data_IF_931984442014
#
_entry.id   IF_931984442014
#
_cell.length_a   1.000
_cell.length_b   1.000
_cell.length_c   1.000
_cell.angle_alpha   90.00
_cell.angle_beta   90.00
_cell.angle_gamma   90.00
#
_symmetry.space_group_name_H-M   'P 1'
#
loop_
_entity.id
_entity.type
_entity.pdbx_description
1 polymer ?
#
# COMPACT_ATOMS: atom_id res chain seq x y z
N UNK A 1 -6.97 23.36 30.95
CA UNK A 1 -8.23 23.32 31.21
C UNK A 1 -9.14 23.89 30.40
N UNK A 2 -10.34 23.08 29.95
CA UNK A 2 -11.23 23.75 29.51
C UNK A 2 -12.68 24.05 30.65
N UNK A 3 -13.04 25.06 30.41
CA UNK A 3 -14.43 24.92 31.31
C UNK A 3 -15.47 25.47 31.04
N UNK A 4 -16.50 26.29 31.73
CA UNK A 4 -18.03 26.49 30.94
C UNK A 4 -18.99 26.24 30.19
N UNK A 5 -18.66 24.50 30.18
CA UNK A 5 -19.55 23.86 29.17
C UNK A 5 -20.94 23.59 30.25
N UNK A 6 -22.00 24.40 30.13
CA UNK A 6 -23.06 24.13 30.79
C UNK A 6 -24.26 23.64 30.09
N UNK A 7 -24.31 23.27 28.71
CA UNK A 7 -25.57 23.39 28.27
C UNK A 7 -25.29 22.18 27.01
N UNK A 8 -26.29 21.56 26.65
CA UNK A 8 -26.05 20.36 26.08
C UNK A 8 -26.01 20.90 24.67
N UNK A 9 -24.69 20.69 23.94
CA UNK A 9 -24.68 21.10 22.76
C UNK A 9 -23.27 22.63 22.66
N UNK A 10 -22.76 22.79 24.10
CA UNK A 10 -21.56 23.45 24.24
C UNK A 10 -20.22 23.41 23.89
N UNK A 11 -19.68 23.40 23.22
CA UNK A 11 -18.56 23.48 22.31
C UNK A 11 -17.29 23.91 23.02
N UNK A 12 -16.12 23.25 23.25
CA UNK A 12 -14.56 24.12 23.27
C UNK A 12 -13.52 23.37 22.72
N UNK A 13 -12.70 24.49 22.13
CA UNK A 13 -11.55 24.14 20.97
C UNK A 13 -10.42 24.48 21.72
N UNK A 14 -9.73 23.76 21.20
CA UNK A 14 -8.08 23.86 21.51
C UNK A 14 -7.39 23.52 20.03
N UNK A 15 -6.31 24.39 20.00
CA UNK A 15 -5.35 23.84 19.06
C UNK A 15 -3.97 23.60 19.33
N UNK A 16 -3.59 23.14 18.99
CA UNK A 16 -1.82 22.50 18.76
C UNK A 16 -1.06 22.88 17.62
N UNK A 17 0.06 23.42 17.86
CA UNK A 17 0.60 23.10 16.27
C UNK A 17 1.59 21.89 16.25
N UNK A 18 1.88 20.86 15.49
CA UNK A 18 2.30 19.75 15.50
C UNK A 18 3.84 20.12 14.15
N UNK A 19 4.54 19.17 14.57
CA UNK A 19 5.63 19.76 13.43
C UNK A 19 6.26 18.42 13.20
N UNK A 20 6.72 17.92 12.21
CA UNK A 20 7.74 16.81 11.63
C UNK A 20 9.27 17.43 11.77
N UNK A 21 9.42 16.57 12.78
CA UNK A 21 11.06 17.19 13.07
C UNK A 21 12.01 16.45 12.59
N UNK A 22 11.84 15.60 11.16
CA UNK A 22 12.86 14.69 10.43
C UNK A 22 13.40 16.11 9.27
N UNK A 23 14.39 15.61 8.83
CA UNK A 23 15.75 16.72 8.21
C UNK A 23 15.37 16.38 6.72
N UNK A 24 14.38 15.14 6.45
CA UNK A 24 14.30 14.26 4.89
C UNK A 24 13.16 13.90 4.62
N UNK A 25 12.62 12.73 5.79
CA UNK A 25 11.31 12.35 5.64
C UNK A 25 9.87 13.10 5.77
N UNK A 26 9.32 12.64 4.95
CA UNK A 26 7.77 13.42 5.51
C UNK A 26 6.96 11.95 6.12
N UNK A 27 5.92 12.67 6.42
CA UNK A 27 5.13 11.67 7.57
C UNK A 27 3.37 11.90 7.85
N UNK A 28 2.79 10.69 7.79
CA UNK A 28 1.81 10.88 7.61
C UNK A 28 1.35 11.06 8.90
N UNK A 29 0.16 11.96 9.58
CA UNK A 29 -0.39 11.77 10.91
C UNK A 29 -1.47 11.56 10.59
N UNK A 30 -1.78 10.65 11.83
CA UNK A 30 -2.80 10.54 12.77
C UNK A 30 -3.44 10.80 14.07
N UNK A 31 -4.22 11.54 14.17
CA UNK A 31 -4.48 11.41 15.59
C UNK A 31 -6.26 11.20 16.24
N UNK A 32 -5.93 10.80 17.48
CA UNK A 32 -6.88 10.60 18.11
C UNK A 32 -7.81 11.18 19.60
N UNK A 33 -8.47 11.85 19.89
CA UNK A 33 -8.65 11.78 21.44
C UNK A 33 -9.65 10.82 21.91
N UNK A 34 -9.63 10.70 22.74
CA UNK A 34 -10.50 9.87 23.87
C UNK A 34 -11.21 10.73 25.31
N UNK A 35 -12.11 10.51 26.01
CA UNK A 35 -12.40 11.36 26.85
C UNK A 35 -12.97 10.27 28.06
N UNK A 36 -12.35 10.09 29.43
CA UNK A 36 -12.79 9.22 30.72
C UNK A 36 -14.11 9.60 30.83
N UNK A 37 -15.20 9.92 30.04
CA UNK A 37 -16.58 10.74 30.59
C UNK A 37 -17.27 10.56 28.94
N UNK A 38 -17.32 9.42 28.06
CA UNK A 38 -17.60 9.37 26.93
C UNK A 38 -19.35 9.94 26.64
N UNK A 39 -20.00 9.62 28.13
CA UNK A 39 -21.53 9.36 28.43
C UNK A 39 -21.59 11.23 28.04
N UNK A 40 -21.46 11.66 28.82
CA UNK A 40 -21.13 13.41 28.70
C UNK A 40 -20.20 14.12 27.39
N UNK A 41 -19.28 13.68 27.31
CA UNK A 41 -18.02 14.30 26.23
C UNK A 41 -17.81 14.06 25.15
N UNK A 42 -17.77 14.30 23.88
CA UNK A 42 -17.60 13.75 22.47
C UNK A 42 -16.58 15.06 22.44
N UNK A 43 -15.40 13.71 21.97
CA UNK A 43 -14.21 14.50 21.62
C UNK A 43 -13.92 13.99 20.30
N UNK A 44 -13.61 15.29 19.18
CA UNK A 44 -12.76 15.18 18.51
C UNK A 44 -11.63 15.67 17.71
N UNK A 45 -11.23 15.11 17.21
CA UNK A 45 -9.34 15.43 16.93
C UNK A 45 -9.41 15.62 15.33
N UNK A 46 -9.40 16.64 14.84
CA UNK A 46 -9.02 17.09 13.63
C UNK A 46 -7.25 17.56 13.25
N UNK A 47 -6.89 17.31 12.31
CA UNK A 47 -5.57 17.68 11.46
C UNK A 47 -5.48 18.38 9.96
N UNK A 48 -5.49 20.01 10.55
CA UNK A 48 -5.44 20.29 8.65
C UNK A 48 -4.71 19.93 7.68
N UNK A 49 -3.55 19.08 8.00
CA UNK A 49 -2.79 18.49 7.39
C UNK A 49 -2.02 17.34 7.35
N UNK A 50 -2.84 16.14 6.76
CA UNK A 50 -2.69 15.00 7.60
C UNK A 50 -1.49 14.16 6.86
N UNK A 51 -0.79 14.72 5.63
CA UNK A 51 1.08 14.45 5.51
C UNK A 51 1.47 16.11 5.34
N UNK A 52 3.02 15.89 6.30
CA UNK A 52 3.78 17.03 6.78
C UNK A 52 4.76 16.60 5.91
N UNK A 53 5.57 17.35 5.27
CA UNK A 53 6.90 17.81 4.65
C UNK A 53 8.03 17.01 5.64
N UNK A 54 9.37 17.28 5.14
CA UNK A 54 10.27 17.60 6.34
C UNK A 54 10.26 18.98 6.92
N UNK A 55 10.27 19.15 8.33
CA UNK A 55 10.37 20.30 8.89
C UNK A 55 9.07 20.91 8.58
N UNK A 56 8.16 20.79 7.69
CA UNK A 56 6.90 20.80 8.04
C UNK A 56 5.55 21.22 8.96
N UNK A 57 5.08 22.04 9.24
CA UNK A 57 4.11 22.12 10.73
C UNK A 57 2.49 22.09 9.93
N UNK A 58 1.39 21.67 10.88
CA UNK A 58 0.10 21.36 10.95
C UNK A 58 -1.04 21.97 11.83
N UNK A 59 -1.89 22.73 11.90
CA UNK A 59 -2.35 22.81 13.19
C UNK A 59 -3.23 21.44 13.31
N UNK A 60 -3.50 20.92 14.27
CA UNK A 60 -4.06 20.11 15.24
C UNK A 60 -5.74 20.65 15.97
N UNK A 61 -6.18 20.43 15.51
CA UNK A 61 -7.74 21.33 16.68
C UNK A 61 -8.23 20.10 17.18
N UNK A 62 -8.50 20.08 18.65
CA UNK A 62 -9.55 19.27 19.34
C UNK A 62 -10.50 20.21 20.02
N UNK A 63 -11.62 19.16 19.51
CA UNK A 63 -13.32 19.88 19.65
C UNK A 63 -13.79 19.11 20.58
N UNK A 64 -14.69 19.47 21.82
CA UNK A 64 -14.92 18.96 23.16
C UNK A 64 -16.37 19.47 22.97
N UNK A 65 -17.36 18.46 22.97
CA UNK A 65 -18.56 18.73 22.86
C UNK A 65 -19.74 18.13 24.02
N UNK A 66 -20.56 18.70 24.58
CA UNK A 66 -21.04 18.53 26.18
C UNK A 66 -22.89 18.05 25.38
N UNK A 67 -22.84 16.56 25.23
CA UNK A 67 -23.79 15.51 25.00
C UNK A 67 -24.72 15.78 25.65
N UNK A 68 -24.66 16.21 26.92
CA UNK A 68 -25.99 16.11 27.85
C UNK A 68 -26.01 17.80 29.07
N UNK A 69 -27.10 18.01 29.17
CA UNK A 69 -27.10 18.96 30.21
C UNK A 69 -26.47 18.26 31.49
N UNK A 70 -25.68 18.78 32.70
CA UNK A 70 -25.82 18.03 33.71
C UNK A 70 -27.17 18.38 34.24
N UNK A 71 -27.81 17.42 35.04
CA UNK A 71 -28.97 17.45 35.92
C UNK A 71 -28.37 17.77 36.86
N UNK A 72 -29.46 18.57 37.72
CA UNK A 72 -28.71 19.92 39.37
C UNK A 72 -28.69 19.11 40.25
N UNK A 73 -29.06 17.07 40.54
CA UNK A 73 -28.44 16.41 41.67
C UNK A 73 -27.32 16.22 42.22
N UNK A 74 -26.71 16.46 41.42
CA UNK A 74 -25.02 16.18 42.12
C UNK A 74 -24.01 17.75 42.26
N UNK A 75 -24.13 18.12 43.19
CA UNK A 75 -23.08 19.94 43.27
C UNK A 75 -21.71 19.65 43.32
N UNK A 76 -21.30 18.12 42.37
CA UNK A 76 -20.16 18.55 41.88
C UNK A 76 -19.63 18.52 41.01
N UNK A 77 -18.81 19.75 40.03
CA UNK A 77 -18.34 19.69 39.08
C UNK A 77 -17.87 18.22 38.22
N UNK A 78 -18.46 18.27 36.86
CA UNK A 78 -18.63 17.51 36.01
C UNK A 78 -17.27 17.14 35.39
N UNK A 79 -16.45 16.76 35.68
CA UNK A 79 -14.75 16.63 34.71
C UNK A 79 -14.42 15.09 34.25
N UNK A 80 -13.52 15.63 32.98
CA UNK A 80 -13.48 14.61 32.01
C UNK A 80 -11.68 14.90 32.01
N UNK A 81 -10.76 13.51 31.57
CA UNK A 81 -9.43 13.38 31.31
C UNK A 81 -9.42 13.37 29.87
N UNK A 82 -8.98 14.37 28.48
CA UNK A 82 -9.24 14.17 28.04
C UNK A 82 -7.43 13.79 27.24
N UNK A 83 -7.60 12.76 26.56
CA UNK A 83 -6.55 12.25 26.20
C UNK A 83 -6.25 12.82 24.34
N UNK A 84 -4.98 12.98 24.20
CA UNK A 84 -5.06 13.05 22.65
C UNK A 84 -3.41 12.39 22.24
N UNK A 85 -3.74 11.50 21.16
CA UNK A 85 -2.57 10.69 20.73
C UNK A 85 -2.41 10.94 19.40
N UNK A 86 -1.07 11.32 18.76
CA UNK A 86 -0.71 11.74 17.32
C UNK A 86 0.18 10.60 17.28
N UNK A 87 -0.16 9.93 16.14
CA UNK A 87 0.71 8.99 15.51
C UNK A 87 1.31 9.37 14.02
N UNK A 88 2.66 9.85 14.11
CA UNK A 88 3.82 9.96 12.89
C UNK A 88 4.03 8.87 12.16
N UNK A 89 3.67 8.15 10.84
CA UNK A 89 4.36 7.12 10.14
C UNK A 89 5.31 7.87 9.27
N UNK A 90 6.62 7.69 8.88
CA UNK A 90 7.38 7.96 7.99
C UNK A 90 7.14 7.49 6.70
N UNK A 91 7.68 8.80 5.91
CA UNK A 91 7.14 8.22 4.28
C UNK A 91 8.31 8.35 3.70
N UNK A 92 8.77 7.06 3.00
CA UNK A 92 9.71 7.04 1.76
C UNK A 92 9.96 8.03 1.09
N UNK A 93 11.08 8.79 0.48
CA UNK A 93 11.21 9.71 -0.97
C UNK A 93 10.49 9.36 -2.03
N UNK A 94 9.27 9.87 -2.08
CA UNK A 94 8.23 9.44 -3.54
C UNK A 94 7.10 9.07 -3.02
N UNK A 95 6.49 9.08 -2.07
CA UNK A 95 5.33 8.38 -1.34
C UNK A 95 4.18 9.28 -1.31
N UNK A 96 4.48 10.68 -2.21
CA UNK A 96 3.73 12.30 -1.87
C UNK A 96 2.49 12.39 -2.46
N UNK A 97 2.18 11.53 -3.27
CA UNK A 97 0.66 11.45 -4.17
C UNK A 97 -0.64 10.72 -3.15
N UNK A 98 -1.22 11.47 -2.48
CA UNK A 98 -2.93 11.59 -2.86
C UNK A 98 -3.46 11.97 -1.21
N UNK A 99 -3.94 13.28 -0.89
CA UNK A 99 -4.31 14.38 -0.38
C UNK A 99 -5.60 13.57 -0.52
N UNK A 100 -6.32 12.78 -0.01
CA UNK A 100 -8.21 12.61 0.15
C UNK A 100 -8.47 12.30 1.58
N UNK A 101 -8.94 12.94 2.08
CA UNK A 101 -9.91 12.73 3.30
C UNK A 101 -10.45 11.50 3.74
N UNK A 102 -10.02 10.84 4.86
CA UNK A 102 -11.19 9.94 5.02
C UNK A 102 -11.10 10.07 7.08
N UNK A 103 -11.75 9.73 7.76
CA UNK A 103 -12.22 9.60 9.28
C UNK A 103 -11.74 7.93 9.73
N UNK A 104 -10.88 7.58 10.27
CA UNK A 104 -10.31 6.51 11.37
C UNK A 104 -11.01 6.27 12.55
N UNK A 105 -11.22 4.89 12.51
CA UNK A 105 -11.72 3.93 13.77
C UNK A 105 -10.12 2.89 13.93
N UNK A 106 -10.32 2.95 15.40
CA UNK A 106 -8.74 2.52 16.05
C UNK A 106 -8.28 0.78 16.15
N UNK A 107 -8.11 0.60 14.80
CA UNK A 107 -7.30 -0.34 14.51
C UNK A 107 -6.10 -0.21 13.35
N UNK A 108 -5.17 -0.38 13.51
CA UNK A 108 -4.43 -0.67 12.63
C UNK A 108 -4.92 -0.29 11.10
N UNK A 109 -5.05 0.00 10.32
CA UNK A 109 -6.49 0.04 9.34
C UNK A 109 -5.73 -0.85 8.39
N UNK A 110 -6.60 -1.32 7.67
CA UNK A 110 -6.09 -1.96 6.11
C UNK A 110 -5.30 -0.99 5.10
N UNK A 111 -4.24 -0.73 4.55
CA UNK A 111 -3.75 0.58 3.82
C UNK A 111 -4.72 0.59 2.39
N UNK A 112 -5.54 1.91 3.18
CA UNK A 112 -6.48 2.48 2.19
C UNK A 112 -6.40 2.58 1.14
N UNK A 113 -4.83 2.93 0.94
CA UNK A 113 -4.44 3.46 -0.14
C UNK A 113 -3.25 2.48 -0.83
N UNK A 114 -3.48 2.47 -1.98
CA UNK A 114 -2.56 1.82 -2.45
C UNK A 114 -1.28 3.09 -3.02
N UNK A 115 -0.25 2.62 -3.07
CA UNK A 115 0.86 3.44 -3.47
C UNK A 115 1.15 3.38 -4.78
N UNK A 116 0.69 4.77 -5.41
CA UNK A 116 0.78 5.28 -6.99
C UNK A 116 2.14 5.76 -6.90
N UNK A 117 2.61 4.98 -8.48
CA UNK A 117 4.35 5.55 -8.63
C UNK A 117 4.39 6.67 -9.07
N UNK A 118 5.21 7.41 -8.99
CA UNK A 118 5.54 8.31 -10.21
C UNK A 118 5.52 8.25 -11.58
N UNK A 119 4.95 8.95 -12.35
CA UNK A 119 4.29 8.91 -13.42
C UNK A 119 3.42 8.20 -13.84
N UNK A 120 2.57 7.82 -12.84
CA UNK A 120 1.34 6.48 -13.00
C UNK A 120 -0.07 7.82 -12.70
N UNK A 121 -1.29 7.57 -13.03
CA UNK A 121 -2.14 7.89 -13.12
C UNK A 121 -3.28 7.04 -12.68
N UNK A 122 -4.32 7.61 -11.32
CA UNK A 122 -5.76 6.54 -11.24
C UNK A 122 -6.39 6.24 -12.77
N UNK A 123 -6.80 5.12 -13.24
CA UNK A 123 -7.54 5.29 -14.20
C UNK A 123 -9.52 5.35 -14.24
N UNK A 124 -10.02 6.59 -14.26
CA UNK A 124 -11.58 7.37 -13.97
C UNK A 124 -12.36 6.10 -13.72
N UNK A 125 -13.11 5.77 -12.95
CA UNK A 125 -14.02 5.09 -12.43
C UNK A 125 -13.53 3.90 -12.13
N UNK A 126 -12.54 3.43 -11.92
CA UNK A 126 -11.48 2.53 -11.04
C UNK A 126 -11.63 2.67 -9.47
N UNK A 127 -12.10 1.73 -8.23
CA UNK A 127 -11.42 1.95 -7.14
C UNK A 127 -11.16 0.42 -6.59
N UNK A 128 -10.36 0.71 -5.02
CA UNK A 128 -10.66 -0.90 -4.67
C UNK A 128 -11.36 -1.90 -4.75
N UNK A 129 -12.70 -1.40 -4.82
CA UNK A 129 -13.83 -2.46 -4.29
C UNK A 129 -13.99 -2.68 -5.84
N UNK A 130 -13.63 -1.97 -7.26
CA UNK A 130 -14.12 -2.54 -8.92
C UNK A 130 -12.90 -2.52 -9.29
N UNK A 131 -11.59 -3.04 -8.83
CA UNK A 131 -10.21 -3.43 -9.37
C UNK A 131 -9.56 -2.00 -9.60
N UNK A 132 -9.36 -1.27 -8.38
CA UNK A 132 -8.08 -0.03 -9.37
C UNK A 132 -7.33 -0.50 -9.88
N UNK A 133 -6.92 0.55 -10.94
CA UNK A 133 -6.62 0.49 -12.04
C UNK A 133 -5.54 1.71 -12.26
N UNK A 134 -4.22 1.67 -12.42
CA UNK A 134 -3.43 3.02 -12.43
C UNK A 134 -3.02 2.62 -14.08
N UNK A 135 -2.27 4.10 -14.83
CA UNK A 135 -1.51 3.88 -15.81
C UNK A 135 -0.84 4.89 -16.50
N UNK A 136 -0.16 4.30 -16.59
CA UNK A 136 1.33 5.15 -17.17
C UNK A 136 1.08 6.03 -18.15
N UNK A 137 2.07 7.09 -18.44
CA UNK A 137 2.09 8.06 -19.68
C UNK A 137 2.17 7.32 -20.72
N UNK A 138 2.15 6.10 -21.18
CA UNK A 138 2.39 5.46 -22.45
C UNK A 138 1.18 4.37 -22.36
N UNK A 139 -0.09 4.64 -21.85
CA UNK A 139 -1.43 3.86 -21.71
C UNK A 139 -1.29 2.67 -21.37
N UNK A 140 -0.18 2.04 -20.87
CA UNK A 140 0.11 0.45 -19.69
C UNK A 140 -0.67 0.48 -18.82
N UNK A 141 -1.45 0.08 -18.45
CA UNK A 141 -2.51 0.01 -17.25
C UNK A 141 -2.21 -1.61 -16.65
N UNK A 142 -2.38 -1.21 -14.97
CA UNK A 142 -2.08 -2.19 -14.42
C UNK A 142 -3.28 -2.24 -12.98
N UNK A 143 -3.08 -3.43 -12.56
CA UNK A 143 -4.97 -3.37 -11.45
C UNK A 143 -3.99 -4.26 -10.14
N UNK A 144 -4.34 -3.20 -9.02
CA UNK A 144 -3.79 -3.32 -7.78
C UNK A 144 -4.29 -4.66 -7.42
N UNK A 145 -4.03 -5.64 -7.02
CA UNK A 145 -3.81 -7.21 -6.16
C UNK A 145 -3.51 -6.55 -4.35
N UNK A 146 -4.86 -6.63 -3.88
CA UNK A 146 -4.65 -6.54 -2.03
C UNK A 146 -4.29 -7.93 -1.42
N UNK A 147 -3.50 -7.86 -0.66
CA UNK A 147 -2.90 -8.65 0.14
C UNK A 147 -3.33 -8.46 1.71
N UNK A 148 -3.81 -8.85 2.51
CA UNK A 148 -4.74 -8.25 3.44
C UNK A 148 -3.47 -8.36 4.92
N UNK A 149 -2.94 -7.36 5.53
CA UNK A 149 -2.46 -6.71 6.34
C UNK A 149 -2.78 -7.77 7.79
N UNK A 150 -2.84 -8.72 8.11
CA UNK A 150 -3.19 -9.64 8.99
C UNK A 150 -2.71 -10.70 9.47
N UNK A 151 -2.40 -10.72 11.03
CA UNK A 151 -1.81 -12.07 11.50
C UNK A 151 -2.12 -13.22 10.94
N UNK A 152 -3.34 -13.58 10.18
CA UNK A 152 -3.71 -14.25 9.64
C UNK A 152 -3.07 -15.08 8.27
N UNK A 153 -2.57 -13.49 7.95
CA UNK A 153 -1.89 -13.74 6.23
C UNK A 153 -0.35 -14.34 7.17
N UNK A 154 0.52 -13.09 7.90
CA UNK A 154 1.45 -13.08 8.13
C UNK A 154 1.82 -13.27 9.52
N UNK A 155 1.55 -15.10 10.04
CA UNK A 155 1.56 -15.51 10.78
C UNK A 155 3.22 -15.81 11.30
N UNK A 156 3.58 -16.01 11.07
CA UNK A 156 5.38 -15.88 11.15
C UNK A 156 6.04 -14.60 11.30
N UNK A 157 6.15 -14.01 10.03
CA UNK A 157 6.87 -12.85 10.03
C UNK A 157 6.28 -11.43 10.81
N UNK A 158 4.48 -12.22 11.26
CA UNK A 158 3.78 -10.99 12.00
C UNK A 158 3.72 -9.70 11.43
N UNK A 159 3.44 -8.51 12.03
CA UNK A 159 3.20 -7.36 11.56
C UNK A 159 4.10 -6.09 11.80
N UNK A 160 5.25 -6.56 12.75
CA UNK A 160 5.99 -5.23 12.65
C UNK A 160 7.41 -5.41 12.49
N UNK A 161 7.96 -5.97 10.61
CA UNK A 161 9.19 -6.14 10.44
C UNK A 161 9.80 -4.44 10.29
N UNK A 162 10.74 -4.46 11.43
CA UNK A 162 11.74 -2.99 10.77
C UNK A 162 12.08 -3.02 9.87
N UNK A 163 13.39 -3.89 9.83
CA UNK A 163 14.23 -4.60 9.59
C UNK A 163 14.00 -5.89 8.23
N UNK A 164 14.39 -5.73 7.20
CA UNK A 164 14.26 -6.84 5.86
C UNK A 164 15.78 -7.37 5.98
N UNK A 165 15.78 -8.41 6.58
CA UNK A 165 16.72 -9.67 6.58
C UNK A 165 16.61 -10.69 5.68
N UNK A 166 17.19 -11.36 5.47
CA UNK A 166 17.06 -12.60 4.03
C UNK A 166 16.19 -13.62 5.28
N UNK A 167 15.98 -13.82 6.38
CA UNK A 167 14.84 -14.44 7.40
C UNK A 167 13.74 -13.91 7.54
N UNK A 168 13.63 -12.81 7.12
CA UNK A 168 12.27 -12.00 7.52
C UNK A 168 11.90 -12.20 5.75
N UNK A 169 12.56 -12.06 4.95
CA UNK A 169 11.77 -11.84 3.50
C UNK A 169 11.82 -13.69 2.97
N UNK A 170 12.36 -14.98 3.70
CA UNK A 170 12.02 -15.96 4.27
C UNK A 170 10.53 -16.31 4.59
N UNK A 171 10.44 -15.44 5.99
CA UNK A 171 9.34 -15.56 6.96
C UNK A 171 8.40 -15.09 5.68
N UNK A 172 7.95 -14.12 5.16
CA UNK A 172 7.02 -13.26 4.01
C UNK A 172 6.55 -14.31 3.29
N UNK A 173 7.68 -15.07 2.55
CA UNK A 173 7.47 -15.83 1.19
C UNK A 173 6.26 -17.26 1.59
N UNK A 174 7.24 -17.27 3.42
CA UNK A 174 6.36 -19.03 3.38
C UNK A 174 5.08 -18.56 3.85
N UNK A 175 4.59 -17.37 4.58
CA UNK A 175 3.59 -17.24 4.98
C UNK A 175 2.57 -16.66 3.85
N UNK A 176 2.81 -16.11 2.35
CA UNK A 176 2.37 -15.99 1.54
C UNK A 176 2.11 -17.25 0.73
N UNK A 177 2.81 -18.36 0.63
CA UNK A 177 2.30 -19.67 0.23
C UNK A 177 1.89 -19.95 1.19
N UNK A 178 1.63 -20.39 2.50
CA UNK A 178 0.61 -21.06 3.28
C UNK A 178 -1.23 -20.32 2.86
N UNK A 179 -0.88 -18.55 2.93
CA UNK A 179 -2.25 -17.90 2.95
C UNK A 179 -2.92 -18.16 1.09
N UNK A 180 -2.03 -18.85 0.11
CA UNK A 180 -1.97 -19.60 -1.42
C UNK A 180 -2.21 -20.97 -1.16
N UNK A 181 -1.87 -22.24 -0.16
CA UNK A 181 -1.68 -23.16 -0.37
C UNK A 181 -3.01 -23.96 -1.32
N UNK A 182 -3.76 -23.33 -1.65
CA UNK A 182 -5.26 -24.02 -2.59
C UNK A 182 -4.87 -23.69 -3.46
N UNK A 183 -3.51 -23.16 -4.34
CA UNK A 183 -3.14 -22.99 -5.39
C UNK A 183 -2.57 -23.81 -5.96
N UNK A 184 -1.49 -24.10 -4.76
CA UNK A 184 -0.09 -25.06 -5.48
C UNK A 184 0.04 -26.00 -4.08
N UNK A 185 0.78 -26.88 -4.08
CA UNK A 185 1.52 -28.27 -3.67
C UNK A 185 2.10 -27.26 -2.50
N UNK A 186 2.47 -27.85 -1.48
CA UNK A 186 3.22 -27.71 -0.07
C UNK A 186 4.49 -28.04 -0.32
N UNK A 187 5.59 -26.46 -0.20
CA UNK A 187 7.13 -27.10 -0.72
C UNK A 187 6.82 -26.36 -2.36
N UNK A 188 6.56 -25.99 -2.85
CA UNK A 188 6.70 -25.48 -4.10
C UNK A 188 7.30 -24.07 -4.20
N UNK A 189 8.48 -23.82 -4.53
CA UNK A 189 9.54 -22.68 -4.61
C UNK A 189 9.44 -22.04 -6.05
N UNK A 190 9.88 -20.98 -5.92
CA UNK A 190 9.83 -19.61 -7.47
C UNK A 190 11.40 -20.24 -7.83
N UNK A 191 11.86 -21.23 -8.78
CA UNK A 191 12.74 -21.31 -9.47
C UNK A 191 13.57 -20.39 -10.31
N UNK A 192 14.65 -20.21 -9.78
CA UNK A 192 15.43 -19.09 -10.96
C UNK A 192 16.21 -19.75 -12.20
N UNK A 193 15.68 -18.97 -13.00
CA UNK A 193 16.34 -19.93 -14.75
C UNK A 193 16.91 -18.55 -15.50
N UNK A 194 18.07 -19.49 -15.82
CA UNK A 194 18.82 -18.67 -16.97
C UNK A 194 19.26 -19.41 -18.14
N UNK A 195 19.09 -19.10 -19.35
CA UNK A 195 19.62 -19.57 -20.16
C UNK A 195 21.28 -19.14 -20.62
N UNK A 196 21.90 -18.23 -20.07
CA UNK A 196 23.08 -18.22 -20.03
C UNK A 196 23.77 -16.91 -20.66
N UNK A 197 22.24 -16.75 -21.69
CA UNK A 197 23.03 -15.71 -22.93
C UNK A 197 22.67 -13.88 -22.14
N UNK A 198 20.60 -14.22 -21.90
CA UNK A 198 20.07 -13.40 -22.13
C UNK A 198 19.31 -13.57 -20.68
N UNK A 199 19.25 -12.26 -20.05
CA UNK A 199 18.11 -12.27 -18.29
C UNK A 199 18.66 -11.48 -17.63
N UNK A 200 18.31 -12.20 -16.25
CA UNK A 200 18.49 -11.68 -14.80
C UNK A 200 19.87 -12.53 -14.38
N UNK A 201 20.90 -12.36 -13.68
CA UNK A 201 21.70 -12.86 -12.85
C UNK A 201 20.92 -13.16 -11.89
N UNK A 202 21.59 -14.50 -11.11
CA UNK A 202 20.85 -15.05 -9.81
C UNK A 202 20.64 -13.95 -8.90
N UNK A 203 21.42 -13.20 -9.03
CA UNK A 203 21.68 -11.63 -7.89
C UNK A 203 20.50 -10.62 -7.77
N UNK A 204 20.71 -10.68 -9.30
CA UNK A 204 19.24 -9.34 -9.80
C UNK A 204 17.91 -10.20 -9.87
N UNK A 205 17.67 -11.72 -9.67
CA UNK A 205 16.43 -12.45 -9.92
C UNK A 205 15.95 -12.33 -8.36
N UNK A 206 16.89 -12.38 -7.29
CA UNK A 206 16.68 -12.73 -5.54
C UNK A 206 16.45 -11.04 -5.02
N UNK A 207 16.93 -10.27 -6.12
CA UNK A 207 17.04 -8.82 -5.14
C UNK A 207 15.30 -8.37 -6.00
N UNK A 208 15.54 -8.59 -7.04
CA UNK A 208 13.91 -8.08 -7.29
C UNK A 208 12.73 -8.77 -6.38
N UNK A 209 12.82 -10.02 -6.08
CA UNK A 209 12.27 -10.68 -5.87
C UNK A 209 12.12 -10.29 -4.38
N UNK A 210 13.25 -9.64 -3.76
CA UNK A 210 12.83 -9.62 -2.12
C UNK A 210 12.24 -8.15 -2.26
N UNK A 211 12.36 -7.10 -3.50
CA UNK A 211 11.67 -5.90 -3.50
C UNK A 211 10.17 -5.88 -3.71
N UNK A 212 9.72 -7.06 -4.36
CA UNK A 212 8.15 -7.35 -4.64
C UNK A 212 7.98 -8.25 -3.32
N UNK A 213 8.13 -8.93 -2.13
CA UNK A 213 8.17 -9.17 -0.96
C UNK A 213 7.93 -8.20 0.29
N UNK A 214 8.83 -7.44 0.21
CA UNK A 214 8.68 -6.40 0.57
C UNK A 214 7.78 -5.67 0.03
N UNK A 215 7.35 -5.10 -0.46
CA UNK A 215 6.59 -4.47 -0.66
C UNK A 215 4.77 -4.61 -0.78
N UNK A 216 4.66 -6.01 -0.83
CA UNK A 216 3.34 -6.72 -0.62
C UNK A 216 3.25 -6.64 0.85
N UNK A 217 4.35 -6.84 1.70
CA UNK A 217 4.42 -6.17 2.95
C UNK A 217 4.16 -5.23 3.82
N UNK A 218 4.64 -4.19 2.41
CA UNK A 218 4.48 -2.73 3.56
C UNK A 218 3.25 -1.89 2.99
N UNK A 219 3.09 -2.54 1.95
CA UNK A 219 1.79 -1.95 0.89
C UNK A 219 0.60 -2.22 1.18
N UNK A 220 0.31 -3.92 1.75
CA UNK A 220 -0.62 -4.68 1.64
C UNK A 220 -1.08 -5.20 0.06
N UNK A 221 -0.08 -4.90 -0.66
CA UNK A 221 -0.10 -5.82 -2.56
C UNK A 221 0.14 -4.87 -3.30
N UNK A 222 0.57 -5.45 -4.57
CA UNK A 222 1.30 -5.04 -5.52
C UNK A 222 0.26 -4.97 -7.18
N UNK A 223 1.17 -3.95 -7.68
CA UNK A 223 0.33 -4.45 -9.39
C UNK A 223 0.91 -5.43 -10.07
N UNK A 224 -0.35 -5.72 -10.81
CA UNK A 224 -0.65 -6.46 -11.97
C UNK A 224 -0.67 -5.93 -13.42
N UNK A 225 0.17 -6.34 -14.76
CA UNK A 225 -0.76 -6.10 -15.65
C UNK A 225 -2.12 -6.33 -16.22
N UNK A 226 -2.87 -5.09 -16.61
CA UNK A 226 -4.23 -5.48 -16.24
C UNK A 226 -4.64 -6.43 -17.55
N UNK A 227 -3.85 -6.64 -18.42
CA UNK A 227 -4.16 -7.18 -20.00
C UNK A 227 -2.56 -8.16 -19.77
N UNK A 228 -2.44 -9.29 -20.60
CA UNK A 228 -1.35 -9.57 -20.98
C UNK A 228 -0.26 -8.90 -21.66
N UNK A 229 1.24 -9.28 -21.68
CA UNK A 229 2.09 -8.56 -22.36
C UNK A 229 2.29 -8.33 -23.85
N UNK A 230 2.06 -7.52 -24.17
CA UNK A 230 1.88 -7.59 -25.65
C UNK A 230 2.81 -6.75 -26.59
N UNK A 231 2.40 -6.40 -27.62
CA UNK A 231 3.29 -5.94 -28.85
C UNK A 231 2.09 -5.21 -29.86
N UNK A 232 2.64 -3.86 -29.76
CA UNK A 232 1.20 -2.47 -30.57
C UNK A 232 0.96 -2.69 -32.29
N UNK A 233 2.44 -3.24 -32.67
CA UNK A 233 2.42 -2.85 -33.97
C UNK A 233 2.33 -4.05 -35.18
N UNK A 234 2.37 -5.05 -34.81
CA UNK A 234 2.65 -6.41 -35.65
C UNK A 234 2.69 -7.61 -34.35
N UNK A 235 2.39 -8.85 -35.19
CA UNK A 235 2.44 -9.80 -33.97
C UNK A 235 3.65 -10.50 -34.29
N UNK A 236 4.68 -10.80 -33.45
CA UNK A 236 6.27 -11.63 -33.43
C UNK A 236 5.80 -12.41 -33.87
N UNK A 237 6.59 -13.29 -35.16
CA UNK A 237 6.32 -14.34 -35.88
C UNK A 237 7.57 -15.01 -35.65
N UNK A 238 8.60 -15.02 -35.04
CA UNK A 238 10.36 -15.52 -34.79
C UNK A 238 10.53 -15.04 -33.73
N UNK A 239 11.64 -15.87 -32.80
CA UNK A 239 12.16 -15.06 -32.10
C UNK A 239 13.50 -15.71 -31.90
N UNK A 240 15.04 -15.29 -31.40
CA UNK A 240 16.20 -16.37 -31.38
C UNK A 240 16.35 -16.11 -29.51
N UNK A 241 16.99 -17.47 -29.31
CA UNK A 241 17.47 -17.56 -27.76
C UNK A 241 18.85 -16.90 -27.55
N UNK A 242 19.35 -16.44 -28.61
CA UNK A 242 20.96 -15.82 -28.29
C UNK A 242 20.66 -14.58 -29.32
N UNK A 243 19.43 -14.25 -28.97
CA UNK A 243 19.81 -12.68 -29.51
C UNK A 243 18.29 -11.52 -28.58
N UNK A 244 18.58 -10.75 -27.94
CA UNK A 244 18.38 -9.64 -27.04
C UNK A 244 16.75 -9.55 -27.91
N UNK A 245 15.05 -9.77 -27.78
CA UNK A 245 14.31 -8.53 -28.57
C UNK A 245 14.11 -7.64 -28.55
N UNK A 246 14.26 -6.52 -29.32
CA UNK A 246 13.90 -4.98 -30.33
C UNK A 246 12.56 -4.61 -29.96
N UNK A 247 11.67 -5.75 -29.95
CA UNK A 247 10.04 -4.90 -29.56
C UNK A 247 9.99 -4.83 -28.20
N UNK A 248 9.29 -3.37 -28.06
CA UNK A 248 9.21 -3.05 -26.69
C UNK A 248 7.90 -3.31 -25.88
N UNK A 249 7.78 -3.87 -25.13
CA UNK A 249 6.29 -4.68 -24.58
C UNK A 249 5.12 -3.74 -23.83
N UNK A 250 4.47 -3.90 -23.97
CA UNK A 250 2.83 -2.83 -23.70
C UNK A 250 2.18 -3.92 -22.63
N UNK A 251 1.01 -2.94 -21.99
CA UNK A 251 0.17 -3.52 -21.26
C UNK A 251 -0.75 -2.77 -21.67
N UNK A 252 -1.43 -2.90 -23.06
CA UNK A 252 -2.74 -2.78 -23.15
C UNK A 252 -3.52 -3.34 -23.98
N UNK A 253 -4.72 -2.87 -24.04
CA UNK A 253 -6.30 -3.96 -24.86
C UNK A 253 -5.61 -3.71 -26.29
N UNK A 254 -5.93 -4.85 -27.08
CA UNK A 254 -5.78 -5.48 -28.18
C UNK A 254 -4.41 -5.11 -29.14
N UNK A 255 -3.71 -5.61 -27.99
CA UNK A 255 -1.85 -5.48 -28.20
C UNK A 255 -1.74 -7.48 -28.41
N UNK A 256 -0.64 -7.31 -29.05
CA UNK A 256 -0.88 -8.36 -30.13
C UNK A 256 0.49 -9.19 -28.90
N UNK A 257 0.02 -10.54 -28.90
CA UNK A 257 0.72 -11.25 -27.97
C UNK A 257 2.03 -11.47 -27.43
N UNK A 258 3.27 -11.20 -26.00
CA UNK A 258 4.49 -10.68 -26.45
C UNK A 258 5.26 -12.34 -26.53
N UNK A 259 5.00 -13.02 -27.73
CA UNK A 259 5.33 -14.36 -27.55
C UNK A 259 7.17 -14.66 -28.41
N UNK A 260 7.21 -15.81 -28.62
CA UNK A 260 8.88 -16.44 -29.38
C UNK A 260 10.18 -15.48 -28.42
N UNK A 261 10.05 -15.59 -27.29
CA UNK A 261 11.08 -15.34 -26.07
C UNK A 261 11.54 -16.49 -25.13
N UNK A 262 12.43 -16.36 -24.53
CA UNK A 262 12.94 -17.20 -23.69
C UNK A 262 12.45 -16.47 -22.36
N UNK A 263 12.38 -17.85 -21.87
CA UNK A 263 12.19 -16.92 -19.78
C UNK A 263 13.20 -15.83 -19.31
N UNK A 264 14.15 -15.89 -19.67
CA UNK A 264 15.32 -14.97 -19.59
C UNK A 264 15.21 -13.75 -20.29
N UNK A 265 14.94 -13.80 -21.72
CA UNK A 265 14.72 -12.18 -22.35
C UNK A 265 13.33 -11.80 -21.81
N UNK A 266 12.04 -12.85 -21.14
CA UNK A 266 11.02 -12.44 -20.68
C UNK A 266 11.23 -11.46 -19.22
N UNK A 267 11.98 -11.96 -18.66
CA UNK A 267 12.63 -11.52 -17.37
C UNK A 267 12.89 -9.96 -17.30
N UNK A 268 14.09 -9.64 -18.53
CA UNK A 268 14.72 -8.99 -18.73
C UNK A 268 14.21 -7.67 -19.52
N UNK A 269 13.34 -8.42 -20.62
CA UNK A 269 12.27 -7.28 -20.56
C UNK A 269 11.50 -6.47 -20.01
N UNK A 270 10.91 -7.57 -18.76
CA UNK A 270 9.88 -6.94 -18.08
C UNK A 270 10.66 -6.38 -16.32
N UNK A 271 12.15 -6.55 -16.35
CA UNK A 271 12.50 -5.81 -15.24
C UNK A 271 12.58 -4.44 -15.91
N UNK A 272 12.58 -4.22 -17.06
CA UNK A 272 13.11 -3.17 -17.81
C UNK A 272 12.02 -2.39 -18.66
N UNK A 273 10.62 -2.88 -18.42
CA UNK A 273 9.63 -1.85 -18.76
C UNK A 273 9.63 -0.39 -17.93
N UNK A 274 9.94 -0.57 -16.20
CA UNK A 274 10.13 0.61 -15.81
C UNK A 274 11.37 1.06 -14.99
N UNK A 275 11.93 2.12 -15.28
CA UNK A 275 13.30 2.65 -14.65
C UNK A 275 12.78 3.62 -13.44
N UNK A 276 12.89 3.09 -12.46
CA UNK A 276 12.85 3.99 -11.28
C UNK A 276 13.63 3.33 -9.80
N UNK A 277 13.92 4.21 -8.81
CA UNK A 277 15.02 4.23 -7.92
C UNK A 277 13.78 3.87 -6.89
N UNK A 278 12.49 3.92 -6.67
CA UNK A 278 11.73 3.65 -6.25
C UNK A 278 10.36 2.55 -6.73
N UNK A 279 10.45 2.20 -7.31
CA UNK A 279 9.57 1.05 -7.87
C UNK A 279 9.87 0.01 -8.92
N UNK A 280 9.75 -1.31 -9.00
CA UNK A 280 10.29 -1.73 -10.17
C UNK A 280 9.35 -2.66 -10.31
N UNK A 281 9.33 -3.19 -12.19
CA UNK A 281 8.93 -3.83 -12.66
C UNK A 281 9.59 -5.77 -12.60
N UNK A 282 8.68 -6.69 -13.30
CA UNK A 282 9.69 -7.85 -13.46
C UNK A 282 8.52 -8.83 -13.72
N UNK A 283 8.79 -9.50 -14.49
CA UNK A 283 8.08 -11.14 -14.65
C UNK A 283 7.48 -11.38 -12.98
N UNK A 284 6.11 -11.63 -13.48
CA UNK A 284 5.49 -11.93 -11.86
C UNK A 284 6.39 -13.17 -11.53
N UNK A 285 6.64 -13.67 -10.12
CA UNK A 285 6.79 -14.18 -9.29
C UNK A 285 5.81 -15.27 -9.31
N UNK A 286 6.12 -16.59 -8.84
CA UNK A 286 4.86 -17.92 -8.96
C UNK A 286 4.22 -17.49 -7.53
N UNK A 287 4.30 -16.83 -6.31
CA UNK A 287 3.65 -16.54 -5.63
C UNK A 287 2.19 -15.21 -5.72
N UNK A 288 3.30 -14.24 -6.76
CA UNK A 288 2.33 -13.19 -6.85
C UNK A 288 1.32 -13.97 -8.23
N UNK A 289 1.52 -14.92 -8.48
CA UNK A 289 0.68 -15.58 -9.73
C UNK A 289 -0.46 -16.16 -8.38
N UNK A 290 -0.56 -16.90 -7.52
CA UNK A 290 -1.35 -17.54 -6.60
C UNK A 290 -2.46 -16.56 -6.05
N UNK A 291 -1.58 -15.48 -4.87
CA UNK A 291 -1.82 -14.05 -4.79
C UNK A 291 -2.86 -13.50 -5.41
N UNK A 292 -2.72 -12.90 -7.10
CA UNK A 292 -4.17 -13.06 -8.16
C UNK A 292 -5.19 -13.94 -7.62
N UNK A 293 -4.66 -15.45 -8.18
CA UNK A 293 -6.12 -16.32 -7.83
C UNK A 293 -6.75 -16.20 -6.72
N UNK A 294 -5.91 -16.19 -5.58
CA UNK A 294 -6.47 -15.71 -4.03
C UNK A 294 -7.23 -14.61 -3.75
N UNK A 295 -6.78 -13.17 -4.47
CA UNK A 295 -7.74 -11.84 -4.83
C UNK A 295 -8.60 -12.00 -5.43
N UNK A 296 -8.69 -12.75 -7.01
CA UNK A 296 -9.58 -13.34 -7.68
C UNK A 296 -11.39 -13.46 -6.81
N UNK A 297 -11.04 -14.67 -6.46
CA UNK A 297 -11.74 -15.76 -4.88
C UNK A 297 -12.32 -14.69 -4.07
N UNK A 298 -11.92 -13.77 -3.49
CA UNK A 298 -11.94 -13.29 -2.52
C UNK A 298 -12.99 -12.38 -3.14
N UNK A 299 -12.92 -11.73 -3.67
CA UNK A 299 -13.55 -10.54 -4.75
C UNK A 299 -14.75 -10.90 -5.32
N UNK A 300 -14.66 -11.73 -5.65
CA UNK A 300 -16.04 -12.52 -6.79
C UNK A 300 -15.87 -12.24 -7.88
N UNK A 301 -15.22 -12.87 -8.96
CA UNK A 301 -15.63 -13.13 -10.63
C UNK A 301 -16.84 -12.72 -10.37
N UNK A 302 -17.91 -12.24 -10.78
CA UNK A 302 -19.35 -12.15 -11.18
C UNK A 302 -19.22 -12.71 -12.77
#
# INVERSE_FOLDING_TARGET
EVSGLTAKGDIATATYTVKNQSQDLSADLTAEATSSNEKYFETICTVEKTTLKAQEETTLTLTIKLLKTPIDETKEDLTSDIGVSITAEPKQPGEEANAGSTTVSSKKPPITKPYLPDGFTNVEGTTLANGLTIQDSKGNQYVWVEVPMTNKVYTTAGLNITEFTTDEYTKIETDLHTYTNDYRESGWEDIYYSDKTTGLTSEQYTALKQKMLKSVYQNGGFYVGKYETGIENAPKTSGSSSTAPTETPVIKQNAYPYNNVTCSQAQALASGMVKSENYTSSLMFGVQWDLVLKYLETKGTA
#
